data_IF_839038712786
#
_entry.id   IF_839038712786
#
_cell.length_a   1.000
_cell.length_b   1.000
_cell.length_c   1.000
_cell.angle_alpha   90.00
_cell.angle_beta   90.00
_cell.angle_gamma   90.00
#
_symmetry.space_group_name_H-M   'P 1'
#
loop_
_entity.id
_entity.type
_entity.pdbx_description
1 polymer ?
#
# COMPACT_ATOMS: atom_id res chain seq x y z
N UNK A 1 8.43 7.07 -16.92
CA UNK A 1 9.09 6.06 -16.36
C UNK A 1 8.39 5.44 -14.76
N UNK A 2 8.48 5.81 -14.24
CA UNK A 2 8.10 5.87 -12.56
C UNK A 2 6.92 5.17 -12.29
N UNK A 3 5.55 5.83 -13.49
CA UNK A 3 4.77 5.42 -12.74
C UNK A 3 4.11 4.28 -13.13
N UNK A 4 4.66 3.40 -14.33
CA UNK A 4 4.31 2.18 -15.10
C UNK A 4 6.15 1.28 -15.71
N UNK A 5 6.85 1.74 -15.26
CA UNK A 5 7.96 1.04 -15.60
C UNK A 5 7.91 0.88 -16.63
N UNK A 6 8.04 2.13 -17.70
CA UNK A 6 8.54 2.31 -18.67
C UNK A 6 10.01 2.19 -18.94
N UNK A 7 10.46 0.93 -19.95
CA UNK A 7 12.07 1.07 -20.51
C UNK A 7 12.62 2.47 -21.26
N UNK A 8 12.19 3.38 -21.39
CA UNK A 8 12.45 4.38 -22.43
C UNK A 8 13.27 4.26 -23.66
N UNK A 9 13.84 5.28 -24.20
CA UNK A 9 14.56 5.13 -25.36
C UNK A 9 16.05 5.25 -24.97
N UNK A 10 16.92 5.00 -25.95
CA UNK A 10 18.33 5.37 -25.78
C UNK A 10 18.92 6.46 -25.65
N UNK A 11 19.83 6.85 -24.54
CA UNK A 11 20.30 8.09 -24.18
C UNK A 11 21.19 8.42 -25.20
N UNK A 12 21.92 7.53 -26.54
CA UNK A 12 22.76 7.44 -27.45
C UNK A 12 22.39 7.23 -28.77
N UNK A 13 23.72 7.36 -29.60
CA UNK A 13 22.86 7.25 -31.16
C UNK A 13 21.93 7.93 -31.65
N UNK A 14 21.64 9.21 -31.30
CA UNK A 14 20.97 10.11 -32.86
C UNK A 14 19.48 10.41 -32.25
N UNK A 15 19.00 9.62 -30.75
CA UNK A 15 18.21 9.73 -29.97
C UNK A 15 17.90 11.51 -29.50
N UNK A 16 17.11 12.39 -30.16
CA UNK A 16 16.72 13.52 -29.99
C UNK A 16 15.76 14.04 -28.86
N UNK A 17 15.78 14.53 -28.05
CA UNK A 17 14.88 14.84 -26.69
C UNK A 17 13.90 13.65 -26.19
N UNK A 18 13.66 12.79 -26.84
CA UNK A 18 12.66 11.51 -26.81
C UNK A 18 13.27 10.53 -25.63
N UNK A 19 13.78 10.95 -24.99
CA UNK A 19 14.81 9.73 -24.04
C UNK A 19 14.05 9.39 -22.87
N UNK A 20 12.88 10.26 -22.68
CA UNK A 20 11.82 9.79 -21.19
C UNK A 20 10.41 9.80 -22.05
N UNK A 21 10.40 9.75 -23.36
CA UNK A 21 9.46 10.16 -23.84
C UNK A 21 8.15 8.08 -24.12
N UNK A 22 7.13 8.80 -24.03
CA UNK A 22 6.14 7.44 -24.12
C UNK A 22 5.70 6.57 -25.11
N UNK A 23 6.81 6.54 -26.52
CA UNK A 23 6.79 5.60 -27.43
C UNK A 23 5.47 5.89 -28.28
N UNK A 24 5.11 5.14 -28.89
CA UNK A 24 3.69 4.95 -29.60
C UNK A 24 2.67 4.47 -28.57
N UNK A 25 1.51 5.70 -28.68
CA UNK A 25 0.29 5.48 -28.18
C UNK A 25 -0.46 4.02 -28.69
N UNK A 26 -0.79 4.51 -30.26
CA UNK A 26 -1.80 3.49 -31.01
C UNK A 26 -1.20 2.92 -32.28
N UNK A 27 -2.46 2.42 -32.92
CA UNK A 27 -1.90 1.79 -33.98
C UNK A 27 -1.97 2.97 -35.45
N UNK A 28 -1.94 2.51 -36.45
CA UNK A 28 -2.22 3.36 -37.55
C UNK A 28 -4.10 3.57 -38.04
N UNK A 29 -4.35 2.93 -39.10
CA UNK A 29 -5.57 3.57 -39.51
C UNK A 29 -6.78 2.57 -38.86
N UNK A 30 -6.87 1.25 -38.91
CA UNK A 30 -7.69 0.78 -37.58
C UNK A 30 -6.98 -0.11 -36.42
N UNK A 31 -7.04 0.33 -35.42
CA UNK A 31 -8.93 1.30 -34.91
C UNK A 31 -8.93 2.77 -34.57
N UNK A 32 -7.95 3.46 -35.35
CA UNK A 32 -8.05 5.32 -35.79
C UNK A 32 -7.77 5.57 -33.94
N UNK A 33 -7.90 4.90 -33.27
CA UNK A 33 -7.97 5.61 -31.20
C UNK A 33 -6.80 4.92 -30.57
N UNK A 34 -6.51 5.71 -29.84
CA UNK A 34 -6.27 5.25 -28.26
C UNK A 34 -6.70 4.31 -27.47
N UNK A 35 -6.74 2.87 -26.67
CA UNK A 35 -7.38 2.66 -26.28
C UNK A 35 -7.93 3.26 -25.07
N UNK A 36 -8.97 3.49 -24.06
CA UNK A 36 -9.57 3.16 -23.27
C UNK A 36 -8.32 2.18 -22.08
N UNK A 37 -7.83 3.23 -21.00
CA UNK A 37 -7.02 2.56 -20.11
C UNK A 37 -5.63 2.53 -20.52
N UNK A 38 -5.02 2.60 -21.80
CA UNK A 38 -3.62 3.14 -22.45
C UNK A 38 -2.88 3.68 -21.31
N UNK A 39 -1.65 3.10 -20.67
CA UNK A 39 -0.87 3.67 -19.10
C UNK A 39 -0.23 4.42 -20.24
N UNK A 40 -0.27 5.67 -19.06
CA UNK A 40 -0.35 7.15 -20.50
C UNK A 40 0.76 7.64 -18.20
N UNK A 41 0.98 9.05 -18.53
CA UNK A 41 1.59 9.48 -17.10
C UNK A 41 0.08 10.62 -16.58
N UNK A 42 0.37 11.06 -15.68
CA UNK A 42 -0.64 10.74 -14.60
C UNK A 42 -0.04 10.95 -12.64
N UNK A 43 -1.25 11.62 -12.01
CA UNK A 43 -0.77 11.07 -10.69
C UNK A 43 -0.81 9.76 -10.79
N UNK A 44 -0.18 9.95 -9.97
CA UNK A 44 0.87 8.63 -9.35
C UNK A 44 1.39 8.32 -7.09
N UNK A 45 0.17 7.24 -6.90
CA UNK A 45 -0.01 7.69 -5.41
C UNK A 45 -0.98 8.06 -4.83
N UNK A 46 -0.89 8.41 -3.60
CA UNK A 46 -2.40 8.97 -2.86
C UNK A 46 -3.33 7.41 -3.07
N UNK A 47 -3.36 6.33 -3.46
CA UNK A 47 -4.40 5.70 -3.65
C UNK A 47 -4.73 4.87 -2.29
N UNK A 48 -5.96 4.64 -1.88
CA UNK A 48 -5.77 3.21 -0.98
C UNK A 48 -5.73 1.89 -1.28
N UNK A 49 -4.04 1.40 -0.65
CA UNK A 49 -4.24 0.34 -1.27
C UNK A 49 -3.83 -0.76 -0.30
N UNK A 50 -3.80 -2.20 0.05
CA UNK A 50 -3.73 -2.84 0.75
C UNK A 50 -2.86 -4.26 0.60
N UNK A 51 -1.79 -4.14 1.36
CA UNK A 51 -0.88 -5.08 1.58
C UNK A 51 -1.75 -6.27 2.38
N UNK A 52 -1.64 -8.03 1.92
CA UNK A 52 -2.26 -8.99 1.97
C UNK A 52 -1.41 -9.68 2.74
N UNK A 53 -2.01 -10.14 3.89
CA UNK A 53 -1.62 -11.49 4.33
C UNK A 53 0.12 -11.45 5.22
N UNK A 54 0.11 -10.27 5.84
CA UNK A 54 1.22 -9.59 6.50
C UNK A 54 0.86 -10.80 8.21
N UNK A 55 2.10 -10.30 8.76
CA UNK A 55 2.19 -11.57 9.75
C UNK A 55 2.22 -10.77 11.17
N UNK A 56 1.69 -10.91 12.26
CA UNK A 56 1.56 -9.83 13.37
C UNK A 56 2.39 -11.22 13.81
N UNK A 57 3.74 -10.36 14.54
CA UNK A 57 4.75 -10.81 15.08
C UNK A 57 4.77 -10.70 16.61
N UNK A 58 3.92 -9.40 16.93
CA UNK A 58 3.88 -9.54 18.56
C UNK A 58 2.88 -8.34 18.40
N UNK A 59 2.20 -8.35 20.08
CA UNK A 59 1.19 -7.49 20.46
C UNK A 59 1.58 -7.10 21.82
N UNK A 60 1.87 -5.90 22.02
CA UNK A 60 2.63 -5.23 23.28
C UNK A 60 1.38 -4.31 23.56
N UNK A 61 0.51 -5.44 24.72
CA UNK A 61 -0.68 -4.42 25.04
C UNK A 61 -0.37 -3.24 26.23
N UNK A 62 1.06 -2.81 26.73
CA UNK A 62 1.22 -2.22 27.70
C UNK A 62 1.17 -0.38 26.99
N UNK A 63 1.68 -0.80 26.16
CA UNK A 63 1.85 0.24 24.81
C UNK A 63 0.65 0.57 23.83
N UNK A 64 0.01 -0.52 23.91
CA UNK A 64 -0.86 -0.51 22.72
C UNK A 64 -0.14 -0.54 21.08
N UNK A 65 0.81 -1.24 21.34
CA UNK A 65 1.90 -1.25 19.93
C UNK A 65 1.40 -2.92 19.09
N UNK A 66 1.41 -2.81 17.58
CA UNK A 66 1.44 -4.20 17.20
C UNK A 66 2.61 -4.51 15.78
N UNK A 67 3.25 -5.24 16.34
CA UNK A 67 4.32 -5.72 15.17
C UNK A 67 4.36 -6.14 13.92
N UNK A 68 4.03 -5.62 12.96
CA UNK A 68 3.85 -6.41 11.65
C UNK A 68 5.42 -6.53 11.21
N UNK A 69 5.29 -7.70 10.80
CA UNK A 69 6.35 -8.38 9.73
C UNK A 69 6.41 -7.58 8.14
N UNK A 70 6.67 -6.74 7.91
CA UNK A 70 6.70 -6.58 6.74
C UNK A 70 6.66 -4.98 6.06
N UNK A 71 5.94 -4.03 5.01
CA UNK A 71 5.86 -2.98 4.78
C UNK A 71 4.32 -2.53 4.91
N UNK A 72 4.37 -1.77 5.48
CA UNK A 72 2.88 -1.11 5.21
C UNK A 72 2.69 0.01 4.29
N UNK A 73 1.94 0.28 3.36
CA UNK A 73 1.35 1.52 2.54
C UNK A 73 1.11 2.31 3.30
N UNK A 74 1.70 3.67 2.87
CA UNK A 74 2.07 4.90 3.46
C UNK A 74 3.73 5.54 4.10
N UNK A 75 3.29 6.89 4.77
CA UNK A 75 4.20 6.95 5.39
C UNK A 75 4.14 6.77 7.17
N UNK A 76 5.09 7.42 7.74
CA UNK A 76 5.19 7.09 9.50
C UNK A 76 3.97 8.22 9.98
N UNK A 77 3.22 7.59 10.48
CA UNK A 77 2.22 8.57 11.46
C UNK A 77 0.90 8.53 10.60
N UNK A 78 0.65 8.03 9.00
CA UNK A 78 -0.86 7.75 8.62
C UNK A 78 -1.53 7.03 9.53
N UNK A 79 -3.00 7.19 9.15
CA UNK A 79 -3.88 6.10 9.93
C UNK A 79 -4.21 5.15 8.56
N UNK A 80 -3.90 3.82 9.81
CA UNK A 80 -4.10 2.84 8.76
C UNK A 80 -5.03 1.71 9.14
N UNK A 81 -5.64 0.97 8.35
CA UNK A 81 -7.06 -0.01 8.58
C UNK A 81 -6.34 -1.19 8.48
N UNK A 82 -6.39 -2.02 9.90
CA UNK A 82 -6.19 -3.25 10.03
C UNK A 82 -7.78 -4.56 10.01
N UNK A 83 -7.52 -5.09 9.10
CA UNK A 83 -8.32 -6.40 8.96
C UNK A 83 -7.97 -7.80 8.94
N UNK A 84 -8.70 -8.37 9.36
CA UNK A 84 -8.07 -10.41 9.08
C UNK A 84 -8.06 -11.09 8.08
N UNK A 85 -7.23 -11.35 7.64
CA UNK A 85 -6.60 -12.00 6.58
C UNK A 85 -7.67 -12.80 6.12
N UNK A 86 -8.27 -12.55 4.79
CA UNK A 86 -9.17 -13.76 4.12
C UNK A 86 -8.66 -14.57 3.20
N UNK A 87 -7.61 -14.17 2.81
CA UNK A 87 -7.00 -15.81 1.47
C UNK A 87 -5.57 -16.65 2.70
N UNK A 88 -5.62 -16.42 3.53
CA UNK A 88 -4.99 -17.69 4.46
C UNK A 88 -5.40 -17.52 5.78
N UNK A 89 -5.85 -19.16 5.95
CA UNK A 89 -6.24 -19.44 7.45
C UNK A 89 -5.35 -18.70 8.64
N UNK A 90 -6.45 -18.36 9.70
CA UNK A 90 -5.46 -17.98 10.84
C UNK A 90 -4.94 -18.71 11.37
N UNK A 91 -3.96 -18.49 12.68
CA UNK A 91 -2.95 -19.20 13.42
C UNK A 91 -3.69 -19.53 14.17
N UNK A 92 -3.52 -21.00 14.72
CA UNK A 92 -4.44 -21.85 15.43
C UNK A 92 -4.19 -21.10 16.84
N UNK A 93 -3.55 -20.13 17.24
CA UNK A 93 -3.84 -19.55 18.64
C UNK A 93 -4.55 -18.22 18.73
N UNK A 94 -4.86 -18.02 17.78
CA UNK A 94 -5.60 -16.93 16.91
C UNK A 94 -7.13 -16.64 17.90
N UNK A 95 -7.29 -15.39 19.36
CA UNK A 95 -8.53 -15.42 19.29
C UNK A 95 -9.47 -14.91 18.85
N UNK A 96 -10.64 -15.25 19.28
CA UNK A 96 -12.01 -15.52 18.33
C UNK A 96 -12.45 -14.22 18.36
N UNK A 97 -12.90 -13.26 17.35
CA UNK A 97 -13.80 -12.45 17.13
C UNK A 97 -14.35 -11.39 17.96
N UNK A 98 -14.18 -10.74 19.01
CA UNK A 98 -14.51 -10.01 19.80
C UNK A 98 -14.23 -10.47 21.45
N UNK A 99 -12.90 -11.22 21.23
CA UNK A 99 -12.52 -11.13 22.94
C UNK A 99 -11.15 -10.53 23.22
N UNK A 100 -12.14 -9.24 23.50
CA UNK A 100 -11.05 -8.31 24.34
C UNK A 100 -10.55 -8.16 25.36
N UNK A 101 -9.13 -8.34 25.72
CA UNK A 101 -8.65 -8.69 27.14
C UNK A 101 -9.00 -7.25 27.52
N UNK A 102 -9.81 -6.57 28.15
CA UNK A 102 -9.65 -4.55 28.55
C UNK A 102 -8.58 -4.65 29.63
N UNK A 103 -7.82 -3.41 29.13
CA UNK A 103 -6.64 -3.12 29.61
C UNK A 103 -7.13 -3.20 31.45
N UNK A 104 -6.81 -3.60 32.40
CA UNK A 104 -6.60 -3.46 33.70
C UNK A 104 -5.93 -2.12 34.51
N UNK A 105 -6.26 -0.98 34.05
CA UNK A 105 -5.49 0.05 34.55
C UNK A 105 -5.01 1.29 33.99
N UNK A 106 -6.68 2.26 34.12
CA UNK A 106 -6.44 3.86 33.88
C UNK A 106 -7.24 4.36 34.95
N UNK A 107 -8.17 3.65 35.77
CA UNK A 107 -9.26 4.26 37.00
C UNK A 107 -9.04 4.61 37.71
N UNK A 108 -7.49 5.20 38.48
CA UNK A 108 -7.40 5.95 39.82
C UNK A 108 -6.23 7.14 38.94
N UNK A 109 -6.58 7.84 38.71
CA UNK A 109 -5.92 9.49 38.64
C UNK A 109 -6.49 10.56 38.26
N UNK A 110 -7.82 10.82 38.86
CA UNK A 110 -8.60 11.86 38.38
C UNK A 110 -9.49 12.35 39.89
N UNK A 111 -9.15 12.27 40.73
CA UNK A 111 -9.83 12.34 42.02
C UNK A 111 -9.28 12.68 43.50
N UNK A 112 -7.75 13.98 43.43
CA UNK A 112 -7.67 14.65 44.57
C UNK A 112 -7.26 16.15 43.78
N UNK A 113 -8.00 16.67 44.51
CA UNK A 113 -7.80 18.20 44.42
C UNK A 113 -7.94 18.98 43.57
#
# INVERSE_FOLDING_TARGET
MKRWNFGGLRATHGVSISHRSHGSTGANQDPGRVWKGKKMAGHYGQERVTTQNLEIVRTDTDRGLILVKGSVPGHDGTVVEIRDAVKKAPHADTPAAGSFKAAEGNTKQESAE
#
